data_IF_502921616630
#
_entry.id   IF_502921616630
#
_cell.length_a   1.000
_cell.length_b   1.000
_cell.length_c   1.000
_cell.angle_alpha   90.00
_cell.angle_beta   90.00
_cell.angle_gamma   90.00
#
_symmetry.space_group_name_H-M   'P 1'
#
loop_
_entity.id
_entity.type
_entity.pdbx_description
1 polymer ?
#
# COMPACT_ATOMS: atom_id res chain seq x y z
N UNK A 1 21.58 22.66 9.05
CA UNK A 1 21.85 23.42 8.73
C UNK A 1 20.69 22.74 7.31
N UNK A 2 19.67 24.06 6.99
CA UNK A 2 18.69 23.54 6.61
C UNK A 2 19.15 23.22 4.86
N UNK A 3 17.96 22.83 4.16
CA UNK A 3 18.34 21.92 2.67
C UNK A 3 18.77 23.28 1.86
N UNK A 4 17.82 24.42 2.11
CA UNK A 4 18.59 25.80 0.79
C UNK A 4 20.07 26.09 1.21
N UNK A 5 20.60 25.52 2.59
CA UNK A 5 21.61 26.32 3.02
C UNK A 5 22.42 25.42 2.10
N UNK A 6 22.09 24.20 2.39
CA UNK A 6 23.27 22.87 2.15
C UNK A 6 23.26 23.07 0.54
N UNK A 7 22.44 23.34 -0.73
CA UNK A 7 22.14 23.51 -1.51
C UNK A 7 23.03 24.49 -2.08
N UNK A 8 23.02 25.47 -1.15
CA UNK A 8 23.61 26.93 -1.53
C UNK A 8 25.57 27.32 -0.96
N UNK A 9 25.31 25.83 -0.08
CA UNK A 9 26.97 25.57 0.04
C UNK A 9 27.10 24.95 -0.81
N UNK A 10 26.78 23.92 -1.55
CA UNK A 10 27.59 22.56 -2.56
C UNK A 10 27.42 23.21 -4.27
N UNK A 11 26.53 24.27 -4.25
CA UNK A 11 26.63 24.89 -5.74
C UNK A 11 26.26 23.91 -6.54
N UNK A 12 25.24 23.00 -6.54
CA UNK A 12 24.44 22.39 -7.19
C UNK A 12 23.14 21.56 -6.76
N UNK A 13 22.15 22.22 -8.18
CA UNK A 13 20.51 21.57 -7.84
C UNK A 13 20.27 20.34 -7.92
N UNK A 14 21.04 19.46 -6.76
CA UNK A 14 20.44 18.21 -6.70
C UNK A 14 18.71 17.82 -6.18
N UNK A 15 18.02 17.29 -6.97
CA UNK A 15 16.61 16.69 -6.30
C UNK A 15 16.92 16.44 -4.97
N UNK A 16 16.94 17.00 -3.85
CA UNK A 16 17.30 15.74 -2.19
C UNK A 16 16.11 15.27 -1.71
N UNK A 17 16.35 14.21 -2.37
CA UNK A 17 15.43 12.93 -1.47
C UNK A 17 15.02 13.06 -0.23
N UNK A 18 14.27 13.64 0.39
CA UNK A 18 13.62 13.72 1.65
C UNK A 18 13.48 12.38 2.23
N UNK A 19 13.63 12.00 3.17
CA UNK A 19 13.62 10.77 4.32
C UNK A 19 12.71 11.45 5.29
N UNK A 20 11.89 10.20 5.73
CA UNK A 20 11.37 10.49 7.17
C UNK A 20 11.88 11.15 8.06
N UNK A 21 13.10 10.70 8.33
CA UNK A 21 14.08 11.69 9.77
C UNK A 21 13.96 13.11 9.60
N UNK A 22 13.67 13.27 8.26
CA UNK A 22 14.16 15.07 8.31
C UNK A 22 13.19 15.90 8.28
N UNK A 23 11.95 15.40 9.11
CA UNK A 23 11.08 15.98 9.58
C UNK A 23 11.14 17.26 10.48
N UNK A 24 12.48 17.06 11.14
CA UNK A 24 12.76 18.78 11.33
C UNK A 24 13.51 19.71 9.79
N UNK A 25 13.78 19.56 9.06
CA UNK A 25 13.91 19.83 7.68
C UNK A 25 12.60 20.97 7.29
N UNK A 26 12.77 22.15 6.97
CA UNK A 26 11.96 22.90 6.95
C UNK A 26 11.17 22.74 5.10
N UNK A 27 11.89 22.35 4.24
CA UNK A 27 11.64 22.04 2.99
C UNK A 27 10.95 20.20 2.63
N UNK A 28 11.28 19.28 4.08
CA UNK A 28 10.11 18.13 4.14
C UNK A 28 8.94 18.89 4.41
N UNK A 29 8.64 19.90 5.26
CA UNK A 29 7.67 19.55 5.60
C UNK A 29 6.59 20.95 4.61
N UNK A 30 7.48 21.50 3.73
CA UNK A 30 7.23 22.82 2.34
C UNK A 30 6.53 21.32 1.28
N UNK A 31 6.77 19.69 1.24
CA UNK A 31 7.13 19.04 0.44
C UNK A 31 5.32 18.16 0.80
N UNK A 32 5.41 17.97 2.23
CA UNK A 32 4.83 17.34 2.46
C UNK A 32 2.94 18.53 2.62
N UNK A 33 3.27 19.46 2.84
CA UNK A 33 2.07 20.47 2.40
C UNK A 33 1.82 20.50 1.38
N UNK A 34 2.89 21.06 0.14
CA UNK A 34 2.16 20.39 -1.18
C UNK A 34 1.53 19.10 -1.91
N UNK A 35 2.06 18.23 -0.94
CA UNK A 35 0.76 16.56 -1.20
C UNK A 35 0.01 17.05 -0.75
N UNK A 36 -0.25 17.19 0.36
CA UNK A 36 -1.52 17.95 0.79
C UNK A 36 -2.66 18.80 0.25
N UNK A 37 -1.87 19.57 -0.70
CA UNK A 37 -2.95 20.59 -1.65
C UNK A 37 -3.41 19.90 -2.78
N UNK A 38 -2.26 18.87 -3.24
CA UNK A 38 -2.94 17.83 -4.59
C UNK A 38 -3.60 16.47 -4.29
N UNK A 39 -4.01 16.73 -2.52
CA UNK A 39 -5.05 15.55 -2.87
C UNK A 39 -6.56 15.55 -3.24
N UNK A 40 -6.49 16.34 -4.43
CA UNK A 40 -7.70 15.67 -5.67
C UNK A 40 -7.42 14.26 -5.57
N UNK A 41 -8.78 13.80 -5.43
CA UNK A 41 -8.68 12.33 -5.66
C UNK A 41 -8.33 12.07 -7.21
N UNK A 42 -7.58 11.24 -7.63
CA UNK A 42 -7.15 11.22 -9.39
C UNK A 42 -8.26 9.91 -9.61
N UNK A 43 -9.90 10.53 -10.05
CA UNK A 43 -10.72 9.73 -10.33
C UNK A 43 -9.74 9.00 -11.45
N UNK A 44 -9.41 7.80 -11.37
CA UNK A 44 -9.51 6.91 -12.65
C UNK A 44 -10.40 6.64 -13.34
N UNK A 45 -10.89 7.15 -14.38
CA UNK A 45 -12.24 6.43 -14.70
C UNK A 45 -12.00 4.96 -14.59
N UNK A 46 -12.69 3.88 -14.43
CA UNK A 46 -12.82 2.82 -14.79
C UNK A 46 -12.75 2.53 -15.83
N UNK A 47 -11.51 2.48 -16.93
CA UNK A 47 -11.18 1.54 -17.86
C UNK A 47 -10.91 0.54 -18.05
N UNK A 48 -12.38 -0.42 -17.89
CA UNK A 48 -12.18 -2.01 -17.73
C UNK A 48 -11.35 -2.24 -19.13
N UNK A 49 -9.84 -2.91 -19.04
CA UNK A 49 -9.14 -3.68 -19.95
C UNK A 49 -9.95 -4.84 -20.05
N UNK A 50 -10.90 -4.60 -21.00
CA UNK A 50 -11.14 -5.91 -21.28
C UNK A 50 -10.22 -6.45 -22.37
N UNK A 51 -9.55 -7.56 -21.78
CA UNK A 51 -8.61 -8.44 -22.69
C UNK A 51 -8.92 -9.46 -22.88
N UNK A 52 -9.18 -8.90 -24.72
CA UNK A 52 -10.10 -9.64 -25.63
C UNK A 52 -9.03 -10.95 -25.82
N UNK A 53 -9.68 -11.86 -25.57
CA UNK A 53 -8.97 -13.56 -26.38
C UNK A 53 -7.92 -14.41 -25.64
N UNK A 54 -8.95 -15.49 -24.55
CA UNK A 54 -8.47 -16.62 -24.13
C UNK A 54 -10.04 -17.21 -23.93
N UNK A 55 -10.55 -18.07 -24.48
CA UNK A 55 -11.28 -19.17 -23.96
C UNK A 55 -11.50 -19.79 -22.98
N UNK A 56 -11.61 -18.53 -22.12
CA UNK A 56 -11.75 -19.15 -20.19
C UNK A 56 -13.64 -19.38 -20.38
N UNK A 57 -13.79 -20.18 -20.07
CA UNK A 57 -15.28 -20.32 -19.34
C UNK A 57 -15.56 -19.57 -18.31
N UNK A 58 -16.19 -18.50 -18.58
CA UNK A 58 -17.19 -17.39 -16.97
C UNK A 58 -17.57 -18.11 -16.77
N UNK A 59 -17.77 -18.98 -15.94
CA UNK A 59 -18.44 -18.86 -14.61
C UNK A 59 -18.70 -17.67 -13.55
N UNK A 60 -19.98 -17.10 -13.51
CA UNK A 60 -20.07 -16.29 -12.99
C UNK A 60 -20.91 -16.55 -11.75
N UNK A 61 -20.59 -16.88 -11.19
CA UNK A 61 -21.62 -17.11 -9.49
C UNK A 61 -21.56 -15.65 -9.34
N UNK A 62 -22.77 -15.74 -8.92
CA UNK A 62 -23.06 -14.12 -7.93
C UNK A 62 -22.32 -13.81 -6.86
N UNK A 63 -21.60 -13.87 -6.19
CA UNK A 63 -20.95 -12.80 -5.01
C UNK A 63 -21.75 -11.35 -5.77
N UNK A 64 -22.46 -10.90 -4.70
CA UNK A 64 -23.43 -9.57 -4.86
C UNK A 64 -22.20 -8.62 -5.00
N UNK A 65 -21.26 -8.96 -3.91
CA UNK A 65 -19.74 -8.03 -4.65
C UNK A 65 -18.54 -8.60 -4.42
N UNK A 66 -17.99 -7.89 -5.58
CA UNK A 66 -16.28 -8.58 -6.22
C UNK A 66 -15.48 -8.04 -4.82
N UNK A 67 -14.17 -9.37 -4.69
CA UNK A 67 -13.20 -9.18 -3.81
C UNK A 67 -12.39 -7.58 -4.19
N UNK A 68 -12.16 -6.44 -2.98
CA UNK A 68 -11.82 -5.48 -3.36
C UNK A 68 -10.21 -5.77 -2.99
N UNK A 69 -9.28 -5.36 -3.90
CA UNK A 69 -8.14 -5.49 -3.36
C UNK A 69 -7.27 -3.96 -3.65
N UNK A 70 -6.75 -3.41 -2.43
CA UNK A 70 -5.92 -2.30 -2.85
C UNK A 70 -4.31 -3.08 -2.99
N UNK A 71 -3.88 -2.30 -3.71
CA UNK A 71 -2.24 -2.67 -3.59
C UNK A 71 -1.33 -1.05 -3.75
N UNK A 72 -0.25 -1.12 -3.07
CA UNK A 72 0.58 0.47 -2.72
C UNK A 72 1.46 0.00 -2.68
N UNK A 73 2.27 1.03 -2.82
CA UNK A 73 3.83 0.87 -2.07
C UNK A 73 4.27 2.39 -1.68
N UNK A 74 4.61 2.22 -0.51
CA UNK A 74 4.75 3.16 0.56
C UNK A 74 6.02 4.15 0.38
N UNK A 75 6.66 3.31 -0.24
CA UNK A 75 8.27 3.74 -0.33
C UNK A 75 9.28 3.79 0.85
N UNK A 76 8.83 3.31 1.57
CA UNK A 76 9.65 3.74 3.04
C UNK A 76 9.40 5.22 3.65
N UNK A 77 8.31 5.83 3.04
CA UNK A 77 7.59 7.37 3.52
C UNK A 77 6.56 7.01 4.76
N UNK A 78 7.36 7.46 5.86
CA UNK A 78 6.24 7.99 6.86
C UNK A 78 4.64 8.72 6.65
N UNK A 79 5.51 9.49 5.79
CA UNK A 79 3.87 10.57 5.32
C UNK A 79 2.58 10.06 4.07
N UNK A 80 3.57 8.67 3.53
CA UNK A 80 2.54 7.48 2.74
C UNK A 80 2.13 6.82 3.52
N UNK A 81 2.63 6.31 4.41
CA UNK A 81 2.28 5.01 5.59
C UNK A 81 1.19 5.19 6.84
N UNK A 82 1.37 6.45 7.25
CA UNK A 82 -0.02 7.45 8.04
C UNK A 82 -1.22 7.54 7.29
N UNK A 83 -1.19 8.02 6.60
CA UNK A 83 -2.92 8.13 6.19
C UNK A 83 -3.11 6.97 5.38
N UNK A 84 -2.56 5.66 5.63
CA UNK A 84 -2.69 4.52 5.25
C UNK A 84 -4.12 4.02 5.63
N UNK A 85 -4.60 4.29 6.80
CA UNK A 85 -5.73 4.01 7.56
C UNK A 85 -7.14 4.24 7.46
N UNK A 86 -6.78 5.76 6.67
CA UNK A 86 -7.91 6.73 6.31
C UNK A 86 -8.40 6.63 5.02
N UNK A 87 -7.08 5.90 4.29
CA UNK A 87 -7.52 5.66 2.84
C UNK A 87 -8.34 4.20 2.95
N UNK A 88 -7.88 3.27 3.63
CA UNK A 88 -8.75 1.66 3.85
C UNK A 88 -9.84 1.93 4.23
N UNK A 89 -10.02 2.70 5.17
CA UNK A 89 -11.50 3.18 5.88
C UNK A 89 -12.43 3.72 4.86
N UNK A 90 -11.76 4.54 3.99
CA UNK A 90 -12.45 5.06 2.63
C UNK A 90 -13.08 3.96 1.67
N UNK A 91 -12.47 3.50 1.07
CA UNK A 91 -12.03 2.58 -0.02
C UNK A 91 -12.77 0.92 0.49
N UNK A 92 -12.32 0.70 1.66
CA UNK A 92 -12.93 -0.58 2.28
C UNK A 92 -12.71 -1.37 1.50
N UNK A 93 -11.74 -2.01 1.54
CA UNK A 93 -10.82 -2.83 0.67
C UNK A 93 -11.22 -4.29 1.21
N UNK A 94 -11.03 -5.57 0.70
CA UNK A 94 -10.99 -7.16 1.54
C UNK A 94 -9.44 -7.36 1.84
N UNK A 95 -8.78 -7.06 0.66
CA UNK A 95 -7.26 -7.07 0.88
C UNK A 95 -6.57 -6.27 0.62
N UNK A 96 -5.39 -5.91 1.21
CA UNK A 96 -4.46 -4.73 0.97
C UNK A 96 -3.11 -5.03 0.50
N UNK A 97 -2.11 -5.16 -0.03
CA UNK A 97 -0.93 -5.36 -0.54
C UNK A 97 0.18 -4.26 -0.27
N UNK A 98 0.86 -4.15 0.60
CA UNK A 98 1.92 -3.34 0.82
C UNK A 98 3.08 -3.75 0.75
N UNK A 99 4.10 -2.53 -0.41
CA UNK A 99 5.27 -2.71 -0.49
C UNK A 99 6.01 -1.69 -0.35
N UNK A 100 7.49 -1.87 0.45
CA UNK A 100 8.03 -1.01 1.03
C UNK A 100 7.50 0.12 2.37
N UNK A 101 6.93 -0.31 3.29
CA UNK A 101 6.64 -0.14 4.43
C UNK A 101 7.78 0.93 5.20
N UNK A 102 7.11 1.82 5.74
CA UNK A 102 7.86 3.26 6.75
C UNK A 102 8.36 1.93 8.12
N UNK A 103 9.43 1.31 8.25
CA UNK A 103 9.81 0.29 9.51
C UNK A 103 10.44 1.27 10.42
N UNK A 104 9.50 1.39 11.80
CA UNK A 104 9.76 2.08 13.04
C UNK A 104 9.27 0.94 14.19
N UNK A 105 9.60 -0.26 13.85
CA UNK A 105 9.05 -1.76 14.62
C UNK A 105 7.96 -1.40 15.32
N UNK A 106 6.84 -0.54 15.30
CA UNK A 106 6.02 -0.35 15.73
C UNK A 106 4.30 -0.82 14.80
N UNK A 107 5.11 -1.38 14.03
CA UNK A 107 3.77 -1.77 12.25
C UNK A 107 3.43 -0.37 11.64
N UNK A 108 2.36 -0.59 11.04
CA UNK A 108 1.62 0.79 10.52
C UNK A 108 0.45 0.82 11.22
N UNK A 109 0.84 2.16 12.01
CA UNK A 109 -0.16 3.09 12.98
C UNK A 109 -1.44 3.14 12.63
N UNK A 110 -2.36 2.35 13.14
CA UNK A 110 -3.72 3.23 13.18
C UNK A 110 -4.35 2.02 12.34
N UNK A 111 -3.72 0.62 11.86
CA UNK A 111 -4.22 -0.60 11.69
C UNK A 111 -4.93 -1.55 12.36
N UNK A 112 -6.12 -1.79 12.59
CA UNK A 112 -7.36 -2.57 13.08
C UNK A 112 -6.53 -3.57 13.31
N UNK A 113 -6.92 -4.25 15.36
CA UNK A 113 -5.85 -5.45 15.32
C UNK A 113 -7.00 -6.25 14.97
N UNK A 114 -8.27 -6.46 14.28
CA UNK A 114 -9.28 -7.20 13.70
C UNK A 114 -8.47 -7.74 12.42
N UNK A 115 -7.38 -7.14 11.78
CA UNK A 115 -7.00 -7.06 10.24
C UNK A 115 -6.08 -8.39 10.96
N UNK A 116 -5.86 -9.35 9.73
CA UNK A 116 -4.93 -10.25 9.43
C UNK A 116 -3.58 -9.89 8.98
N UNK A 117 -2.31 -9.95 9.43
CA UNK A 117 -1.13 -8.93 8.85
C UNK A 117 -0.45 -10.64 8.49
N UNK A 118 0.35 -10.31 7.39
CA UNK A 118 1.25 -11.10 6.76
C UNK A 118 2.71 -10.79 6.25
N UNK A 119 3.48 -10.86 6.90
CA UNK A 119 4.63 -10.47 6.61
C UNK A 119 6.33 -11.34 7.09
N UNK A 120 7.32 -10.51 6.24
CA UNK A 120 8.68 -11.46 6.34
C UNK A 120 9.37 -10.53 7.21
N UNK A 121 10.00 -11.13 8.09
CA UNK A 121 10.87 -10.24 9.52
C UNK A 121 11.45 -8.85 8.86
N UNK A 122 12.06 -8.67 7.53
CA UNK A 122 12.33 -7.13 6.53
C UNK A 122 11.28 -6.76 6.08
N UNK A 123 10.20 -6.50 6.50
CA UNK A 123 8.92 -5.89 6.52
C UNK A 123 9.05 -5.25 4.66
N UNK A 124 9.56 -5.82 3.63
CA UNK A 124 9.12 -5.14 2.57
C UNK A 124 8.66 -5.53 1.57
N UNK A 125 7.43 -6.40 2.55
CA UNK A 125 6.09 -7.19 1.57
C UNK A 125 5.44 -7.31 2.82
N UNK A 126 3.99 -6.92 2.57
CA UNK A 126 2.64 -7.22 3.72
C UNK A 126 1.77 -7.31 3.36
N UNK A 127 0.57 -8.31 3.71
CA UNK A 127 -0.49 -8.44 2.86
C UNK A 127 -1.30 -8.49 4.38
N UNK A 128 -2.21 -7.02 4.31
CA UNK A 128 -3.45 -7.19 4.98
C UNK A 128 -4.45 -7.83 5.03
N UNK A 129 -5.25 -8.33 5.74
CA UNK A 129 -6.82 -9.12 5.23
C UNK A 129 -7.73 -8.26 6.29
N UNK A 130 -8.52 -7.38 5.87
CA UNK A 130 -9.18 -6.44 6.34
C UNK A 130 -10.56 -6.96 6.67
N UNK A 131 -10.77 -7.70 5.69
CA UNK A 131 -12.67 -8.49 5.70
C UNK A 131 -12.07 -9.81 6.64
N UNK A 132 -13.32 -9.93 7.48
CA UNK A 132 -13.23 -11.45 8.68
C UNK A 132 -13.76 -12.17 7.49
N UNK A 133 -14.53 -12.36 6.89
CA UNK A 133 -15.24 -13.40 6.10
C UNK A 133 -13.92 -14.34 5.26
N UNK A 134 -12.69 -13.47 5.00
CA UNK A 134 -11.73 -14.10 4.14
C UNK A 134 -11.20 -14.98 5.20
N UNK A 135 -10.16 -15.93 5.06
CA UNK A 135 -9.78 -17.16 4.94
C UNK A 135 -8.41 -17.69 4.35
N UNK A 136 -7.77 -16.55 4.49
CA UNK A 136 -6.40 -16.74 4.17
C UNK A 136 -5.84 -18.12 4.57
N UNK A 137 -4.83 -18.69 3.57
CA UNK A 137 -3.62 -19.33 4.40
C UNK A 137 -2.80 -19.16 3.97
N UNK A 138 -1.38 -19.40 4.71
CA UNK A 138 -0.03 -19.02 4.20
C UNK A 138 0.68 -19.82 3.98
N UNK A 139 0.93 -19.36 2.59
CA UNK A 139 1.72 -20.45 1.46
C UNK A 139 3.13 -20.55 1.96
N UNK A 140 3.99 -19.21 1.59
CA UNK A 140 5.00 -18.73 1.62
C UNK A 140 5.15 -17.20 2.41
N UNK A 141 6.78 -17.17 2.89
CA UNK A 141 6.96 -15.97 3.33
C UNK A 141 8.61 -15.82 2.62
N UNK A 142 8.99 -14.94 2.06
CA UNK A 142 10.28 -14.35 1.53
C UNK A 142 10.77 -12.80 2.09
N UNK A 143 11.50 -12.50 1.62
CA UNK A 143 12.39 -11.35 2.24
C UNK A 143 11.50 -10.22 1.40
N UNK A 144 11.04 -10.56 0.12
CA UNK A 144 10.23 -9.45 -0.59
C UNK A 144 8.76 -9.69 -1.16
N UNK A 145 8.35 -10.70 -0.48
CA UNK A 145 7.35 -11.47 -1.07
C UNK A 145 6.54 -12.32 -0.37
N UNK A 146 4.97 -12.34 -0.06
CA UNK A 146 4.28 -12.73 0.65
C UNK A 146 3.22 -13.52 0.15
N UNK A 147 3.57 -15.00 0.03
CA UNK A 147 2.21 -15.43 -0.75
C UNK A 147 1.15 -16.18 0.08
N UNK A 148 -0.33 -15.78 -0.19
CA UNK A 148 -1.68 -16.10 0.70
C UNK A 148 -2.09 -17.15 -0.75
N UNK A 149 -3.35 -17.72 -0.23
CA UNK A 149 -4.18 -18.32 -0.63
C UNK A 149 -5.43 -18.31 0.27
N UNK A 150 -6.22 -17.68 -0.79
CA UNK A 150 -7.73 -17.30 -0.10
C UNK A 150 -8.97 -18.05 -1.04
N UNK A 151 -9.25 -19.35 0.44
CA UNK A 151 -10.47 -19.41 -0.18
C UNK A 151 -11.51 -19.02 -0.13
N UNK A 152 -12.38 -18.87 -1.33
CA UNK A 152 -13.66 -18.50 -1.46
C UNK A 152 -14.88 -19.97 -1.51
N UNK A 153 -15.86 -18.96 -1.63
CA UNK A 153 -16.88 -21.01 -1.71
C UNK A 153 -16.60 -21.09 -3.15
N UNK A 154 -16.49 -20.93 -4.47
CA UNK A 154 -16.31 -21.29 -5.39
C UNK A 154 -14.99 -21.46 -6.42
N UNK A 155 -13.74 -21.00 -5.78
CA UNK A 155 -12.49 -21.34 -6.13
C UNK A 155 -11.51 -20.69 -4.93
N UNK A 156 -10.28 -20.93 -5.23
CA UNK A 156 -9.07 -20.84 -4.49
C UNK A 156 -8.09 -19.87 -5.68
N UNK A 157 -8.12 -18.62 -4.54
CA UNK A 157 -7.42 -17.13 -4.95
C UNK A 157 -5.99 -17.20 -4.81
N UNK A 158 -4.57 -17.23 -5.23
CA UNK A 158 -3.71 -17.74 -4.97
C UNK A 158 -3.08 -16.00 -4.83
N UNK A 159 -2.63 -15.30 -4.02
CA UNK A 159 -2.03 -14.32 -4.18
C UNK A 159 -0.48 -14.09 -3.57
N UNK A 160 0.53 -13.18 -5.01
CA UNK A 160 1.71 -13.22 -4.57
C UNK A 160 2.89 -11.98 -4.80
#
# INVERSE_FOLDING_TARGET
>A
MNCAESNRNRGTNYKIRHRAIDSHCPCYNKEVTAYKKQGTIFSMNNSIFENTQFPYNIVTESSTEPLKILQINLARAKVATNPLHLTASTIKPDVILVHEKYNNNNGITGIPQSWKTFSFSNQKAEILISSSELKPALLATKVTTVALNIQTSSFHLTII
#
